data_IF_353420078996
#
_entry.id   IF_353420078996
#
_cell.length_a   1.000
_cell.length_b   1.000
_cell.length_c   1.000
_cell.angle_alpha   90.00
_cell.angle_beta   90.00
_cell.angle_gamma   90.00
#
_symmetry.space_group_name_H-M   'P 1'
#
loop_
_entity.id
_entity.type
_entity.pdbx_description
1 polymer ?
#
# COMPACT_ATOMS: atom_id res chain seq x y z
N UNK A 1 15.07 20.74 -11.90
CA UNK A 1 13.54 20.91 -12.34
C UNK A 1 12.35 20.36 -12.10
N UNK A 2 11.91 21.59 -11.03
CA UNK A 2 10.46 20.96 -10.91
C UNK A 2 9.36 21.31 -11.29
N UNK A 3 8.87 20.21 -12.12
CA UNK A 3 7.80 19.93 -13.18
C UNK A 3 6.46 18.83 -12.14
N UNK A 4 5.27 19.73 -11.99
CA UNK A 4 4.74 19.14 -11.60
C UNK A 4 3.86 19.94 -9.95
N UNK A 5 4.35 21.25 -9.90
CA UNK A 5 3.47 22.10 -9.26
C UNK A 5 1.82 21.97 -8.82
N UNK A 6 1.28 21.07 -8.53
CA UNK A 6 -0.36 20.89 -9.33
C UNK A 6 -0.27 22.45 -7.74
N UNK A 7 -1.52 23.36 -8.53
CA UNK A 7 -1.88 24.48 -7.68
C UNK A 7 -3.32 24.32 -6.47
N UNK A 8 -3.39 22.73 -6.03
CA UNK A 8 -4.24 22.85 -5.14
C UNK A 8 -3.81 22.97 -3.38
N UNK A 9 -3.63 23.88 -2.61
CA UNK A 9 -2.75 23.64 -1.79
C UNK A 9 -3.83 23.74 -0.73
N UNK A 10 -5.05 23.25 -1.03
CA UNK A 10 -5.87 23.20 -0.27
C UNK A 10 -5.60 21.69 0.72
N UNK A 11 -4.71 21.95 2.09
CA UNK A 11 -5.09 20.57 2.88
C UNK A 11 -6.75 19.87 3.59
N UNK A 12 -7.00 18.78 2.62
CA UNK A 12 -8.02 18.60 3.20
C UNK A 12 -8.25 18.81 4.90
N UNK A 13 -9.35 18.88 5.17
CA UNK A 13 -9.81 19.09 6.64
C UNK A 13 -9.01 18.40 7.40
N UNK A 14 -9.09 18.51 8.57
CA UNK A 14 -7.33 18.43 9.00
C UNK A 14 -7.11 16.85 9.57
N UNK A 15 -8.28 15.84 9.74
CA UNK A 15 -8.47 14.73 10.23
C UNK A 15 -8.84 13.70 9.05
N UNK A 16 -9.84 14.12 8.24
CA UNK A 16 -10.34 13.55 6.86
C UNK A 16 -9.78 13.36 5.72
N UNK A 17 -9.48 12.38 5.34
CA UNK A 17 -9.79 12.29 3.69
C UNK A 17 -10.49 11.70 2.94
N UNK A 18 -11.27 12.55 2.34
CA UNK A 18 -12.44 12.58 1.41
C UNK A 18 -12.25 12.56 -0.15
N UNK A 19 -12.74 11.23 -1.08
CA UNK A 19 -12.60 11.67 -2.31
C UNK A 19 -14.03 11.59 -3.13
N UNK A 20 -15.01 11.76 -2.50
CA UNK A 20 -16.42 11.54 -3.55
C UNK A 20 -16.77 12.63 -4.62
N UNK A 21 -15.77 13.36 -5.25
CA UNK A 21 -15.26 13.96 -6.79
C UNK A 21 -14.23 14.16 -6.40
N UNK A 22 -13.92 14.23 -8.13
CA UNK A 22 -12.69 13.98 -8.89
C UNK A 22 -11.49 15.02 -8.41
N UNK A 23 -12.02 15.98 -7.65
CA UNK A 23 -11.56 17.53 -7.35
C UNK A 23 -10.70 16.89 -5.73
N UNK A 24 -11.59 16.11 -5.00
CA UNK A 24 -11.19 15.33 -3.47
C UNK A 24 -10.06 14.33 -3.60
N UNK A 25 -10.45 13.38 -4.77
CA UNK A 25 -9.82 12.50 -4.83
C UNK A 25 -8.37 12.86 -5.86
N UNK A 26 -7.88 14.28 -6.44
CA UNK A 26 -6.63 14.79 -6.71
C UNK A 26 -6.12 14.92 -5.44
N UNK A 27 -7.07 15.43 -4.72
CA UNK A 27 -5.99 16.70 -3.39
C UNK A 27 -5.56 15.34 -1.94
N UNK A 28 -6.62 13.77 -2.21
CA UNK A 28 -6.23 12.63 -1.68
C UNK A 28 -4.84 12.25 -2.07
N UNK A 29 -5.20 11.94 -3.25
CA UNK A 29 -3.70 11.17 -4.08
C UNK A 29 -2.47 12.29 -3.82
N UNK A 30 -2.47 13.24 -4.38
CA UNK A 30 -1.41 14.42 -4.05
C UNK A 30 -1.08 14.45 -2.45
N UNK A 31 -1.72 14.42 -1.56
CA UNK A 31 -1.65 14.40 -0.08
C UNK A 31 -0.80 12.91 -0.34
N UNK A 32 -1.02 12.11 -0.21
CA UNK A 32 -0.90 10.66 -0.05
C UNK A 32 0.82 9.92 -0.74
N UNK A 33 0.72 10.85 -2.03
CA UNK A 33 2.17 10.68 -2.74
C UNK A 33 3.45 11.42 -2.17
N UNK A 34 2.72 12.92 -1.90
CA UNK A 34 3.59 13.72 -0.48
C UNK A 34 4.48 13.00 -0.27
N UNK A 35 3.17 12.63 1.36
CA UNK A 35 3.81 12.09 2.59
C UNK A 35 4.41 11.21 2.10
N UNK A 36 4.56 10.18 1.14
CA UNK A 36 5.37 9.10 0.78
C UNK A 36 6.69 9.77 0.13
N UNK A 37 6.66 10.95 -0.77
CA UNK A 37 7.88 11.52 -1.10
C UNK A 37 8.82 11.90 0.32
N UNK A 38 8.58 12.51 0.89
CA UNK A 38 8.92 13.31 2.46
C UNK A 38 8.93 12.29 3.03
N UNK A 39 8.62 11.11 2.88
CA UNK A 39 8.80 9.81 4.84
C UNK A 39 10.66 9.81 4.44
N UNK A 40 10.78 9.61 5.54
CA UNK A 40 12.38 9.45 6.23
C UNK A 40 12.74 8.18 7.39
N UNK A 41 11.65 7.52 7.87
CA UNK A 41 11.92 6.57 8.58
C UNK A 41 10.92 5.28 7.81
N UNK A 42 9.79 5.46 8.46
CA UNK A 42 8.92 3.95 7.43
C UNK A 42 7.34 4.32 7.11
N UNK A 43 7.83 3.43 5.91
CA UNK A 43 5.95 3.18 5.41
C UNK A 43 5.15 1.41 5.55
N UNK A 44 4.58 1.58 6.55
CA UNK A 44 3.93 0.39 7.05
C UNK A 44 2.91 0.12 6.66
N UNK A 45 2.24 -0.46 5.88
CA UNK A 45 1.16 -0.98 5.33
C UNK A 45 0.48 -2.43 5.50
N UNK A 46 -0.67 -2.29 5.91
CA UNK A 46 -1.78 -3.58 6.00
C UNK A 46 -3.39 -3.18 4.69
N UNK A 47 -2.76 -4.07 3.67
CA UNK A 47 -4.03 -3.79 3.29
C UNK A 47 -4.42 -5.20 2.18
N UNK A 48 -5.98 -5.12 2.25
CA UNK A 48 -6.39 -6.66 1.49
C UNK A 48 -6.01 -6.89 -0.23
N UNK A 49 -6.11 -5.78 -0.86
CA UNK A 49 -5.93 -5.62 -2.17
C UNK A 49 -5.02 -4.38 -2.67
N UNK A 50 -3.98 -5.21 -3.06
CA UNK A 50 -2.31 -4.27 -3.46
C UNK A 50 -2.52 -4.78 -5.02
N UNK A 51 -2.65 -4.21 -5.50
CA UNK A 51 -3.06 -3.88 -7.08
C UNK A 51 -2.57 -1.97 -7.38
N UNK A 52 -1.38 -1.69 -7.52
CA UNK A 52 -0.79 -0.77 -7.12
C UNK A 52 -0.63 0.14 -8.67
N UNK A 53 -0.79 1.45 -8.78
CA UNK A 53 -0.47 2.31 -9.93
C UNK A 53 0.89 2.18 -10.10
N UNK A 54 1.40 2.35 -11.36
CA UNK A 54 3.00 2.55 -11.89
C UNK A 54 3.13 3.83 -11.23
N UNK A 55 2.30 4.77 -10.60
CA UNK A 55 3.41 5.96 -9.98
C UNK A 55 3.20 5.59 -8.51
N UNK A 56 2.40 4.66 -7.88
CA UNK A 56 2.59 4.65 -6.64
C UNK A 56 4.12 3.43 -6.00
N UNK A 57 4.24 2.26 -7.35
CA UNK A 57 4.97 2.01 -7.45
C UNK A 57 6.52 2.34 -7.28
N UNK A 58 6.06 3.25 -8.57
CA UNK A 58 7.30 4.32 -8.93
C UNK A 58 7.71 4.92 -7.16
N UNK A 59 6.91 5.46 -6.49
CA UNK A 59 7.27 6.03 -5.37
C UNK A 59 7.55 5.10 -4.58
N UNK A 60 6.70 4.04 -4.08
CA UNK A 60 7.51 3.14 -3.23
C UNK A 60 8.76 2.62 -3.32
N UNK A 61 9.86 2.94 -4.75
CA UNK A 61 10.90 2.42 -4.85
C UNK A 61 11.80 3.68 -4.65
N UNK A 62 11.13 4.48 -4.67
CA UNK A 62 12.09 5.82 -4.27
C UNK A 62 12.37 6.25 -2.84
N UNK A 63 11.12 5.72 -2.07
CA UNK A 63 10.80 5.67 -0.88
C UNK A 63 12.15 4.55 0.11
N UNK A 64 11.95 3.40 -0.93
CA UNK A 64 13.05 2.41 -0.44
C UNK A 64 14.70 2.26 -0.79
N UNK A 65 14.40 3.58 -1.68
CA UNK A 65 15.60 3.95 -2.50
C UNK A 65 16.73 4.66 -0.94
N UNK A 66 15.62 5.64 -0.45
CA UNK A 66 16.40 6.65 0.52
C UNK A 66 16.01 6.20 1.66
N UNK A 67 16.05 4.70 1.76
CA UNK A 67 16.44 3.72 3.02
C UNK A 67 15.09 4.08 3.95
N UNK A 68 13.85 4.41 3.60
CA UNK A 68 12.63 4.13 4.11
C UNK A 68 12.49 2.74 4.32
N UNK A 69 12.24 2.54 5.64
CA UNK A 69 11.59 0.74 6.36
C UNK A 69 10.24 0.56 5.41
N UNK A 70 9.76 0.30 4.32
CA UNK A 70 8.67 -0.02 4.00
C UNK A 70 8.43 -1.29 3.90
N UNK A 71 7.52 -1.77 4.21
CA UNK A 71 6.99 -3.09 4.85
C UNK A 71 5.09 -3.03 4.28
N UNK A 72 5.16 -4.26 3.60
CA UNK A 72 3.63 -4.84 3.21
C UNK A 72 3.08 -5.80 3.70
N UNK A 73 1.83 -5.84 4.47
CA UNK A 73 1.13 -6.65 5.46
C UNK A 73 0.13 -7.12 4.96
N UNK A 74 0.11 -7.78 3.97
CA UNK A 74 -1.07 -8.97 2.89
C UNK A 74 -1.66 -9.90 3.31
N UNK A 75 -2.82 -9.94 2.82
CA UNK A 75 -3.71 -11.61 2.78
C UNK A 75 -2.79 -12.78 2.10
N UNK A 76 -2.85 -13.85 3.06
CA UNK A 76 -2.90 -15.44 2.17
C UNK A 76 -3.85 -15.86 1.87
N UNK A 77 -4.97 -15.63 2.50
CA UNK A 77 -6.34 -15.69 2.27
C UNK A 77 -7.13 -14.51 1.51
N UNK A 78 -7.73 -14.60 0.42
CA UNK A 78 -8.86 -13.26 0.31
C UNK A 78 -9.86 -13.79 -0.73
N UNK A 79 -10.73 -13.18 -0.63
CA UNK A 79 -12.29 -13.33 -1.42
C UNK A 79 -12.12 -13.50 -2.30
N UNK A 80 -11.21 -13.01 -3.31
CA UNK A 80 -11.04 -12.17 -4.44
C UNK A 80 -9.59 -12.83 -4.92
N UNK A 81 -9.51 -14.47 -5.50
CA UNK A 81 -8.60 -14.81 -5.45
C UNK A 81 -7.47 -14.19 -6.50
N UNK A 82 -7.76 -13.66 -7.41
CA UNK A 82 -7.18 -13.11 -9.04
C UNK A 82 -6.50 -11.84 -8.22
N UNK A 83 -6.66 -11.14 -7.34
CA UNK A 83 -5.86 -10.21 -7.09
C UNK A 83 -4.60 -10.42 -6.36
N UNK A 84 -4.90 -11.19 -5.34
CA UNK A 84 -3.78 -12.27 -4.46
C UNK A 84 -2.47 -12.84 -5.41
N UNK A 85 -3.16 -13.41 -6.97
CA UNK A 85 -2.34 -13.96 -8.08
C UNK A 85 -1.80 -12.56 -8.03
N UNK A 86 -2.46 -11.51 -8.48
CA UNK A 86 -1.51 -10.04 -9.06
C UNK A 86 -0.88 -9.18 -8.08
N UNK A 87 -0.93 -9.28 -7.19
CA UNK A 87 -0.35 -9.03 -6.14
C UNK A 87 0.97 -9.31 -5.74
N UNK A 88 0.93 -11.41 -6.14
CA UNK A 88 2.47 -11.52 -6.29
C UNK A 88 3.24 -11.75 -7.19
N UNK A 89 2.39 -10.99 -8.10
CA UNK A 89 3.47 -10.93 -9.49
C UNK A 89 4.32 -9.87 -9.12
N UNK A 90 4.14 -8.52 -8.62
CA UNK A 90 4.74 -7.93 -7.95
C UNK A 90 6.10 -7.85 -7.17
N UNK A 91 5.62 -9.30 -6.28
CA UNK A 91 7.00 -9.53 -5.19
C UNK A 91 8.34 -9.67 -5.56
N UNK A 92 8.58 -10.05 -6.57
CA UNK A 92 9.79 -10.46 -6.90
C UNK A 92 10.44 -9.14 -7.09
N UNK A 93 9.90 -8.06 -7.89
CA UNK A 93 9.89 -6.55 -8.17
C UNK A 93 10.51 -5.86 -6.47
N UNK A 94 9.25 -5.91 -6.15
CA UNK A 94 9.31 -4.88 -4.68
C UNK A 94 10.59 -5.60 -3.76
N UNK A 95 10.70 -7.02 -3.88
CA UNK A 95 11.73 -7.85 -2.59
C UNK A 95 13.12 -7.31 -3.12
N UNK A 96 13.43 -7.22 -4.55
CA UNK A 96 14.47 -6.52 -5.33
C UNK A 96 14.42 -5.12 -5.07
N UNK A 97 14.17 -4.56 -4.29
CA UNK A 97 13.61 -2.80 -3.79
C UNK A 97 14.07 -2.54 -2.61
N UNK A 98 14.28 -3.87 -1.65
CA UNK A 98 14.83 -3.66 -0.75
C UNK A 98 13.06 -4.39 0.13
N UNK A 99 12.27 -3.81 -0.08
CA UNK A 99 10.55 -3.31 0.34
C UNK A 99 10.41 -5.44 0.99
N UNK A 100 9.75 -5.11 2.64
CA UNK A 100 9.47 -6.06 3.08
C UNK A 100 7.98 -6.62 2.75
N UNK A 101 7.68 -7.84 2.41
CA UNK A 101 6.31 -8.40 2.18
C UNK A 101 6.28 -9.50 3.47
N UNK A 102 4.84 -9.40 4.57
CA UNK A 102 4.60 -10.17 4.77
C UNK A 102 2.80 -10.88 4.39
N UNK A 103 2.93 -12.13 4.17
CA UNK A 103 1.27 -12.70 3.78
C UNK A 103 0.73 -12.88 5.53
N UNK A 104 -0.13 -12.18 5.76
CA UNK A 104 -1.24 -12.49 7.12
C UNK A 104 -1.66 -13.94 7.48
N UNK A 105 -1.85 -15.06 7.83
CA UNK A 105 -2.23 -16.26 7.72
C UNK A 105 -3.48 -16.93 8.37
N UNK A 106 -4.03 -15.99 9.56
CA UNK A 106 -5.02 -16.83 9.91
C UNK A 106 -6.53 -16.80 9.41
N UNK A 107 -6.46 -15.58 8.88
CA UNK A 107 -8.07 -15.58 8.37
C UNK A 107 -7.72 -14.73 7.59
N UNK A 108 -9.13 -14.05 6.62
CA UNK A 108 -8.91 -13.10 5.83
C UNK A 108 -8.80 -11.61 6.49
N UNK A 109 -7.52 -11.10 5.70
CA UNK A 109 -7.36 -9.58 6.40
C UNK A 109 -8.00 -8.22 5.49
N UNK A 110 -8.34 -7.37 6.58
CA UNK A 110 -9.65 -6.74 5.76
C UNK A 110 -9.36 -5.22 6.73
N UNK A 111 -8.29 -5.06 7.33
CA UNK A 111 -7.65 -4.34 7.56
C UNK A 111 -7.11 -2.92 6.49
N UNK A 112 -6.95 -2.11 6.60
CA UNK A 112 -6.70 -0.39 6.00
C UNK A 112 -6.13 0.05 6.68
N UNK A 113 -4.77 0.05 6.79
CA UNK A 113 -3.82 0.82 7.79
C UNK A 113 -2.90 1.37 6.92
N UNK A 114 -2.32 2.78 7.49
CA UNK A 114 -0.53 3.22 6.60
C UNK A 114 -0.33 3.66 7.76
N UNK A 115 1.40 3.71 7.74
CA UNK A 115 2.26 4.10 8.53
C UNK A 115 3.03 4.83 7.87
N UNK A 116 2.98 6.23 7.80
CA UNK A 116 4.30 7.04 6.74
C UNK A 116 4.48 8.06 8.60
N UNK A 117 5.73 7.26 8.62
CA UNK A 117 6.72 8.57 9.90
C UNK A 117 5.79 8.44 11.18
N UNK A 118 5.34 9.57 11.32
CA UNK A 118 4.32 9.80 12.19
C UNK A 118 3.25 10.35 11.97
N UNK A 119 2.82 9.87 10.94
CA UNK A 119 1.19 9.97 10.27
C UNK A 119 0.83 8.34 10.63
N UNK A 120 -0.75 8.25 11.31
CA UNK A 120 -1.12 6.98 10.80
C UNK A 120 -2.62 7.33 10.26
N UNK A 121 -3.06 6.69 8.93
CA UNK A 121 -4.42 6.32 8.24
C UNK A 121 -4.74 5.82 8.22
N UNK A 122 -6.16 5.18 8.79
CA UNK A 122 -6.86 4.39 8.62
C UNK A 122 -8.45 4.65 7.72
N UNK A 123 -8.81 3.65 7.02
CA UNK A 123 -10.42 3.57 6.55
C UNK A 123 -10.81 2.71 5.65
N UNK A 124 -11.36 3.34 4.59
CA UNK A 124 -11.69 1.86 3.47
C UNK A 124 -10.69 2.00 1.98
N UNK A 125 -10.17 3.25 2.53
CA UNK A 125 -9.23 2.38 0.40
C UNK A 125 -7.62 1.59 0.74
N UNK A 126 -7.86 0.98 0.04
CA UNK A 126 -7.02 0.00 -0.54
C UNK A 126 -5.57 0.71 -0.95
N UNK A 127 -4.77 0.04 -0.88
CA UNK A 127 -3.51 0.22 -2.11
C UNK A 127 -3.65 -0.28 -2.95
N UNK A 128 -4.57 0.14 -4.11
CA UNK A 128 -4.86 -0.32 -5.46
C UNK A 128 -5.40 0.94 -6.48
N UNK A 129 -5.33 0.66 -7.35
CA UNK A 129 -5.73 1.03 -8.32
C UNK A 129 -7.19 1.79 -8.40
N UNK A 130 -8.33 0.84 -7.93
CA UNK A 130 -9.58 1.50 -7.97
C UNK A 130 -9.58 2.16 -6.71
N UNK A 131 -9.10 2.07 -5.88
CA UNK A 131 -9.28 3.04 -4.49
C UNK A 131 -8.85 4.62 -4.91
N UNK A 132 -7.82 4.47 -5.54
CA UNK A 132 -6.75 5.51 -6.27
C UNK A 132 -7.63 6.51 -7.49
N UNK A 133 -8.21 6.00 -7.84
CA UNK A 133 -8.86 6.53 -9.24
C UNK A 133 -10.44 6.11 -9.50
N UNK A 134 -10.66 5.20 -8.95
CA UNK A 134 -12.86 4.95 -9.14
C UNK A 134 -13.14 5.44 -7.51
N UNK A 135 -13.29 4.08 -7.07
CA UNK A 135 -13.91 4.05 -5.52
C UNK A 135 -13.42 5.35 -4.75
N UNK A 136 -15.08 5.17 -4.16
CA UNK A 136 -15.52 6.22 -3.23
C UNK A 136 -14.58 5.99 -1.80
N UNK A 137 -13.88 6.44 -1.18
CA UNK A 137 -13.19 6.01 -0.05
C UNK A 137 -13.11 7.39 0.93
N UNK A 138 -13.38 6.99 2.51
CA UNK A 138 -12.95 7.62 3.21
C UNK A 138 -11.72 7.39 4.29
N UNK A 139 -10.88 7.93 4.47
CA UNK A 139 -9.85 7.82 5.70
C UNK A 139 -9.84 8.73 6.50
N UNK A 140 -9.28 8.46 7.74
CA UNK A 140 -8.67 9.29 9.24
C UNK A 140 -7.63 9.17 9.18
N UNK A 141 -7.13 10.63 9.00
CA UNK A 141 -5.71 10.61 9.05
C UNK A 141 -5.28 10.81 10.96
N UNK A 142 -4.52 10.47 11.75
CA UNK A 142 -4.26 10.55 12.99
C UNK A 142 -2.65 11.05 13.18
N UNK A 143 -2.85 11.63 14.02
CA UNK A 143 -1.30 12.85 14.01
C UNK A 143 -1.02 12.43 15.38
N UNK A 144 -1.93 12.59 16.38
CA UNK A 144 -1.64 12.66 17.67
C UNK A 144 -0.61 11.21 18.48
N UNK A 145 0.36 11.39 18.71
CA UNK A 145 1.53 10.35 19.45
C UNK A 145 0.68 8.62 19.93
N UNK A 146 -0.24 8.79 20.68
CA UNK A 146 -0.91 8.14 21.10
C UNK A 146 -1.65 7.10 19.99
N UNK A 147 -2.50 8.30 19.22
CA UNK A 147 -3.25 7.28 18.21
C UNK A 147 -2.32 6.85 17.30
N UNK A 148 -0.84 7.41 16.39
CA UNK A 148 -0.48 6.58 15.75
C UNK A 148 0.43 5.74 16.82
N UNK A 149 1.30 5.86 18.06
CA UNK A 149 1.46 4.40 18.55
C UNK A 149 0.39 3.27 18.87
N UNK A 150 -0.79 3.32 18.79
CA UNK A 150 -2.02 2.06 18.58
C UNK A 150 -2.18 1.83 17.37
N UNK A 151 -1.83 2.44 15.89
CA UNK A 151 -1.86 2.43 14.59
C UNK A 151 -0.31 1.42 14.37
N UNK A 152 0.63 1.86 15.32
CA UNK A 152 1.89 1.01 15.32
C UNK A 152 1.77 -0.08 15.82
N UNK A 153 0.95 -0.52 16.96
CA UNK A 153 1.16 -1.51 17.56
C UNK A 153 -0.16 -2.84 16.57
N UNK A 154 -0.99 -2.32 16.46
CA UNK A 154 -2.30 -3.05 15.03
C UNK A 154 -1.40 -3.41 13.82
N UNK A 155 -0.39 -2.48 13.70
CA UNK A 155 0.66 -3.38 12.47
C UNK A 155 1.29 -4.41 12.76
N UNK A 156 1.81 -4.49 13.95
CA UNK A 156 3.43 -5.34 14.64
C UNK A 156 2.29 -6.31 15.18
N UNK A 157 1.14 -6.16 15.65
CA UNK A 157 -0.13 -7.52 15.61
C UNK A 157 -0.23 -8.41 14.01
N UNK A 158 -0.23 -7.40 13.16
CA UNK A 158 -0.92 -8.28 12.18
C UNK A 158 0.24 -8.89 11.70
N UNK A 159 1.84 -7.78 11.57
CA UNK A 159 2.60 -8.43 11.17
C UNK A 159 3.54 -9.82 11.46
N UNK A 160 2.98 -9.96 13.34
CA UNK A 160 3.84 -10.87 13.98
C UNK A 160 2.95 -12.40 13.43
N UNK A 161 1.61 -11.91 13.54
CA UNK A 161 0.45 -13.11 12.33
C UNK A 161 1.16 -13.53 11.08
N UNK A 162 1.93 -12.89 10.14
CA UNK A 162 2.29 -12.90 9.60
C UNK A 162 3.61 -13.92 8.58
N UNK A 163 3.73 -14.60 8.23
CA UNK A 163 4.93 -14.89 7.18
C UNK A 163 5.30 -14.02 5.87
N UNK A 164 6.72 -13.84 6.76
CA UNK A 164 7.89 -12.87 6.04
C UNK A 164 7.95 -13.39 4.49
N UNK A 165 8.32 -13.16 3.62
CA UNK A 165 8.09 -13.53 2.15
C UNK A 165 9.65 -12.95 2.09
N UNK A 166 10.48 -14.17 1.39
CA UNK A 166 11.76 -13.58 0.35
C UNK A 166 11.78 -14.37 -0.56
N UNK A 167 12.88 -13.47 -1.12
CA UNK A 167 13.36 -14.14 -2.87
C UNK A 167 13.34 -15.53 -3.04
N UNK A 168 13.54 -16.26 -1.90
CA UNK A 168 13.90 -17.85 -2.03
C UNK A 168 12.64 -18.81 -2.03
N UNK A 169 11.60 -18.22 -1.12
CA UNK A 169 10.32 -18.61 -1.75
C UNK A 169 9.79 -18.55 -3.11
N UNK A 170 10.31 -17.61 -3.65
CA UNK A 170 10.13 -17.15 -5.21
C UNK A 170 10.69 -17.79 -6.15
N UNK A 171 11.59 -17.67 -5.55
CA UNK A 171 13.02 -19.21 -6.52
C UNK A 171 12.49 -20.69 -7.10
N UNK A 172 11.39 -21.18 -6.36
CA UNK A 172 11.06 -22.51 -6.46
C UNK A 172 9.64 -22.50 -7.37
N UNK A 173 9.23 -21.06 -7.24
CA UNK A 173 7.93 -20.77 -8.65
C UNK A 173 8.06 -22.12 -10.38
N UNK A 174 7.18 -22.81 -9.96
CA UNK A 174 7.59 -23.19 -11.62
C UNK A 174 6.96 -22.48 -12.46
N UNK A 175 7.11 -23.11 -13.39
CA UNK A 175 7.03 -22.48 -14.46
C UNK A 175 5.55 -21.67 -15.41
N UNK A 176 4.70 -22.41 -14.75
CA UNK A 176 3.48 -22.80 -14.83
C UNK A 176 2.78 -21.05 -13.26
N UNK A 177 3.41 -21.59 -12.46
CA UNK A 177 3.28 -20.13 -11.13
C UNK A 177 3.90 -19.08 -12.03
N UNK A 178 4.44 -18.92 -12.97
CA UNK A 178 5.29 -17.64 -13.17
C UNK A 178 3.83 -17.60 -14.31
N UNK A 179 3.80 -18.41 -15.00
CA UNK A 179 2.63 -17.56 -16.30
C UNK A 179 1.52 -17.39 -15.92
N UNK A 180 0.62 -18.23 -15.04
CA UNK A 180 -0.41 -17.17 -14.15
C UNK A 180 -0.44 -16.21 -13.61
N UNK A 181 0.92 -16.06 -12.71
CA UNK A 181 1.23 -14.46 -11.77
C UNK A 181 1.36 -13.40 -12.70
N UNK A 182 2.10 -13.80 -13.97
CA UNK A 182 2.40 -12.94 -15.28
C UNK A 182 0.70 -12.42 -15.79
N UNK A 183 0.14 -13.19 -16.20
CA UNK A 183 -1.55 -13.53 -16.36
C UNK A 183 -1.92 -12.26 -15.93
N UNK A 184 -2.18 -12.84 -14.28
CA UNK A 184 -2.97 -12.07 -13.25
C UNK A 184 -2.67 -10.84 -13.22
N UNK A 185 -1.33 -10.16 -13.62
CA UNK A 185 -1.07 -8.91 -13.25
C UNK A 185 -1.25 -8.14 -14.08
N UNK A 186 -2.30 -8.62 -16.03
CA UNK A 186 -3.12 -7.89 -16.69
C UNK A 186 -4.32 -7.55 -15.99
N UNK A 187 -4.53 -7.93 -15.00
CA UNK A 187 -5.99 -7.63 -14.22
C UNK A 187 -6.10 -6.21 -13.29
N UNK A 188 -4.55 -6.27 -13.35
CA UNK A 188 -3.88 -4.85 -12.20
C UNK A 188 -5.00 -3.76 -12.25
N UNK A 189 -5.09 -3.37 -13.50
CA UNK A 189 -5.91 -2.13 -13.50
C UNK A 189 -7.17 -2.51 -13.22
N UNK A 190 -8.10 -3.41 -12.75
CA UNK A 190 -9.35 -3.46 -12.89
C UNK A 190 -9.72 -4.21 -11.57
N UNK A 191 -8.16 -3.80 -10.81
CA UNK A 191 -8.29 -4.38 -9.46
C UNK A 191 -8.18 -3.82 -8.20
#
# INVERSE_FOLDING_TARGET
SAFWLWPFRRQPSRDFLLNYNWLLKLSRNSWFFRQLQESQKCFLVVTPYFAPTPAMLFQLRLAARRGVDVRLVLPSKIDVPISRLAARALYWRLLSWGIRIFEFQPRILHRKLWLIDDVCVIGSGNLNHRSFLHDLEVEVILRKAEQVSRGRALFFEDQSQAREIHKQDLAHLSVGQRMLYWFASWFLYWL
#
